data_IF_457546713377
#
_entry.id   IF_457546713377
#
_cell.length_a   1.000
_cell.length_b   1.000
_cell.length_c   1.000
_cell.angle_alpha   90.00
_cell.angle_beta   90.00
_cell.angle_gamma   90.00
#
_symmetry.space_group_name_H-M   'P 1'
#
loop_
_entity.id
_entity.type
_entity.pdbx_description
1 polymer ?
#
# COMPACT_ATOMS: atom_id res chain seq x y z
N UNK A 1 -3.17 -24.61 30.52
CA UNK A 1 -3.36 -24.50 28.92
C UNK A 1 -1.79 -24.44 28.17
N UNK A 2 -1.06 -24.70 27.97
CA UNK A 2 0.32 -24.82 27.73
C UNK A 2 0.39 -23.95 26.42
N UNK A 3 1.22 -23.05 26.26
CA UNK A 3 1.13 -21.54 25.35
C UNK A 3 2.12 -22.04 24.37
N UNK A 4 2.95 -23.19 24.33
CA UNK A 4 3.76 -23.86 23.40
C UNK A 4 2.95 -24.37 22.05
N UNK A 5 2.13 -24.82 22.43
CA UNK A 5 0.98 -25.56 21.45
C UNK A 5 0.16 -24.79 20.90
N UNK A 6 -0.35 -23.35 21.26
CA UNK A 6 -0.89 -22.27 20.47
C UNK A 6 -0.01 -21.59 19.65
N UNK A 7 1.60 -21.54 19.81
CA UNK A 7 2.49 -21.16 19.06
C UNK A 7 2.52 -22.19 17.71
N UNK A 8 2.75 -22.86 17.99
CA UNK A 8 3.07 -24.23 16.85
C UNK A 8 1.61 -24.07 15.86
N UNK A 9 -0.20 -24.07 16.42
CA UNK A 9 -1.14 -23.59 15.65
C UNK A 9 -0.98 -23.06 14.84
N UNK A 10 -0.54 -21.67 15.12
CA UNK A 10 -0.37 -20.84 14.31
C UNK A 10 0.39 -20.77 13.15
N UNK A 11 1.39 -21.50 13.22
CA UNK A 11 2.66 -21.55 12.49
C UNK A 11 2.39 -22.33 11.23
N UNK A 12 1.58 -23.31 11.39
CA UNK A 12 0.91 -23.80 10.61
C UNK A 12 -0.33 -23.47 9.62
N UNK A 13 -1.17 -23.20 9.99
CA UNK A 13 -2.18 -21.98 9.69
C UNK A 13 -1.91 -20.90 8.06
N UNK A 14 -0.49 -19.99 8.98
CA UNK A 14 0.32 -19.10 7.90
C UNK A 14 1.12 -19.84 6.72
N UNK A 15 1.42 -21.13 6.60
CA UNK A 15 1.76 -22.02 6.20
C UNK A 15 0.61 -22.57 5.02
N UNK A 16 -0.53 -22.66 5.79
CA UNK A 16 -1.29 -22.91 4.62
C UNK A 16 -2.29 -22.03 4.15
N UNK A 17 -2.28 -20.85 4.42
CA UNK A 17 -2.25 -19.55 4.06
C UNK A 17 -1.79 -19.11 2.81
N UNK A 18 -0.23 -19.91 3.00
CA UNK A 18 0.99 -19.15 1.67
C UNK A 18 0.73 -20.06 0.61
N UNK A 19 0.33 -21.11 0.96
CA UNK A 19 0.68 -21.78 -0.36
C UNK A 19 -0.67 -22.31 -0.71
N UNK A 20 -2.28 -21.60 -0.22
CA UNK A 20 -3.24 -21.24 -0.96
C UNK A 20 -3.00 -20.21 -1.68
N UNK A 21 -2.45 -19.30 -1.31
CA UNK A 21 -2.23 -17.65 -2.23
C UNK A 21 -1.17 -18.09 -3.14
N UNK A 22 -0.22 -19.13 -3.32
CA UNK A 22 1.03 -19.39 -4.78
C UNK A 22 -0.46 -20.06 -5.23
N UNK A 23 -1.36 -21.40 -4.80
CA UNK A 23 -1.98 -21.76 -6.15
C UNK A 23 -2.88 -21.13 -6.85
N UNK A 24 -3.75 -20.06 -6.09
CA UNK A 24 -4.04 -19.04 -6.72
C UNK A 24 -3.80 -18.13 -7.47
N UNK A 25 -2.86 -17.84 -7.47
CA UNK A 25 -1.79 -16.81 -8.70
C UNK A 25 -1.42 -17.78 -9.77
N UNK A 26 -0.68 -19.24 -9.14
CA UNK A 26 -0.57 -20.04 -10.78
C UNK A 26 -2.10 -20.42 -11.18
N UNK A 27 -3.45 -20.58 -11.02
CA UNK A 27 -4.48 -20.45 -11.56
C UNK A 27 -4.72 -19.22 -12.51
N UNK A 28 -4.56 -17.99 -11.89
CA UNK A 28 -4.90 -16.83 -12.46
C UNK A 28 -4.08 -16.86 -13.35
N UNK A 29 -3.00 -17.32 -13.72
CA UNK A 29 -1.45 -17.36 -14.98
C UNK A 29 -2.32 -18.53 -15.95
N UNK A 30 -2.41 -19.31 -15.49
CA UNK A 30 -3.34 -20.72 -16.35
C UNK A 30 -4.26 -20.26 -17.30
N UNK A 31 -5.28 -19.33 -16.39
CA UNK A 31 -6.48 -18.94 -17.22
C UNK A 31 -6.13 -17.64 -18.27
N UNK A 32 -5.12 -16.88 -18.10
CA UNK A 32 -4.82 -15.40 -18.63
C UNK A 32 -4.18 -16.25 -20.23
N UNK A 33 -3.09 -17.64 -20.03
CA UNK A 33 -2.62 -18.20 -20.99
C UNK A 33 -3.69 -19.06 -21.99
N UNK A 34 -4.42 -19.18 -21.42
CA UNK A 34 -5.65 -20.18 -22.25
C UNK A 34 -6.92 -19.06 -22.68
N UNK A 35 -7.24 -17.73 -21.96
CA UNK A 35 -7.88 -16.99 -23.02
C UNK A 35 -6.77 -16.52 -24.12
N UNK A 36 -5.84 -16.32 -23.57
CA UNK A 36 -4.90 -15.48 -24.90
C UNK A 36 -5.04 -17.24 -26.21
N UNK A 37 -4.58 -18.21 -25.77
CA UNK A 37 -4.80 -19.27 -26.62
C UNK A 37 -5.97 -19.41 -27.46
N UNK A 38 -7.09 -19.05 -26.62
CA UNK A 38 -8.74 -18.94 -27.18
C UNK A 38 -8.66 -17.96 -28.03
N UNK A 39 -8.21 -16.93 -28.16
CA UNK A 39 -8.79 -15.53 -28.96
C UNK A 39 -8.01 -15.66 -29.61
N UNK A 40 -6.61 -16.48 -29.91
CA UNK A 40 -5.72 -16.92 -31.24
C UNK A 40 -6.48 -17.71 -32.30
N UNK A 41 -6.40 -17.38 -33.57
CA UNK A 41 -7.18 -18.51 -34.83
C UNK A 41 -5.50 -19.96 -34.75
N UNK A 42 -6.37 -21.15 -34.66
CA UNK A 42 -5.90 -22.37 -34.43
C UNK A 42 -4.70 -22.35 -35.39
N UNK A 43 -4.86 -21.93 -36.43
CA UNK A 43 -3.97 -21.57 -37.83
C UNK A 43 -2.84 -20.94 -36.93
N UNK A 44 -3.13 -19.60 -36.78
CA UNK A 44 -1.75 -18.58 -36.42
C UNK A 44 -1.15 -19.55 -34.95
N UNK A 45 -2.02 -20.11 -33.74
CA UNK A 45 -1.41 -20.56 -33.05
C UNK A 45 -0.19 -22.06 -33.64
N UNK A 46 -0.73 -22.60 -34.12
CA UNK A 46 -0.13 -24.26 -34.84
C UNK A 46 1.22 -23.29 -35.74
N UNK A 47 0.98 -22.46 -36.43
CA UNK A 47 2.47 -21.95 -36.99
C UNK A 47 3.39 -21.10 -36.04
N UNK A 48 2.78 -20.22 -35.33
CA UNK A 48 3.68 -19.92 -33.98
C UNK A 48 4.41 -21.18 -33.45
N UNK A 49 3.44 -21.92 -32.81
CA UNK A 49 4.20 -23.48 -31.89
C UNK A 49 5.10 -24.02 -32.98
N UNK A 50 5.25 -23.95 -34.27
CA UNK A 50 5.66 -24.50 -35.22
C UNK A 50 7.14 -24.06 -35.97
N UNK A 51 7.37 -22.38 -35.78
CA UNK A 51 8.47 -21.63 -35.90
C UNK A 51 9.49 -21.80 -34.45
N UNK A 52 8.69 -22.03 -33.28
CA UNK A 52 9.27 -22.17 -31.86
C UNK A 52 9.97 -23.47 -31.58
N UNK A 53 9.42 -24.70 -32.38
CA UNK A 53 10.23 -26.30 -32.35
C UNK A 53 11.24 -26.16 -32.98
N UNK A 54 10.82 -25.82 -34.65
CA UNK A 54 12.09 -26.02 -36.08
C UNK A 54 12.85 -24.74 -36.68
N UNK A 55 12.89 -23.84 -35.55
CA UNK A 55 14.08 -22.92 -35.53
C UNK A 55 14.93 -22.77 -34.28
N UNK A 56 16.36 -22.80 -34.93
CA UNK A 56 17.55 -22.90 -33.60
C UNK A 56 17.27 -20.90 -33.23
N UNK A 57 16.47 -21.32 -32.54
CA UNK A 57 15.58 -19.89 -32.06
C UNK A 57 15.79 -19.56 -30.65
N UNK A 58 16.39 -18.93 -30.01
CA UNK A 58 16.46 -18.62 -28.52
C UNK A 58 15.70 -17.44 -28.12
N UNK A 59 14.01 -17.70 -28.59
CA UNK A 59 13.43 -16.35 -28.65
C UNK A 59 12.06 -16.73 -27.42
N UNK A 60 11.91 -17.95 -27.11
CA UNK A 60 10.83 -18.13 -25.53
C UNK A 60 10.90 -17.73 -24.39
N UNK A 61 12.56 -17.17 -24.35
CA UNK A 61 12.93 -17.03 -23.01
C UNK A 61 12.70 -15.58 -22.75
N UNK A 62 12.70 -14.52 -23.97
CA UNK A 62 12.35 -13.22 -23.30
C UNK A 62 11.22 -12.71 -22.78
N UNK A 63 9.85 -13.37 -23.22
CA UNK A 63 8.84 -12.80 -23.05
C UNK A 63 8.34 -13.19 -21.59
N UNK A 64 9.61 -14.00 -20.82
CA UNK A 64 9.59 -14.28 -19.27
C UNK A 64 9.81 -12.99 -18.51
N UNK A 65 10.70 -12.82 -19.12
CA UNK A 65 11.28 -11.97 -18.43
C UNK A 65 11.09 -10.54 -18.22
N UNK A 66 9.96 -9.57 -19.09
CA UNK A 66 9.81 -8.53 -18.76
C UNK A 66 8.84 -7.88 -17.45
N UNK A 67 8.26 -9.15 -16.62
CA UNK A 67 7.52 -8.97 -15.90
C UNK A 67 8.15 -9.10 -14.37
N UNK A 68 9.32 -8.52 -14.24
CA UNK A 68 9.63 -7.62 -13.16
C UNK A 68 9.71 -6.47 -12.69
N UNK A 69 9.60 -5.41 -13.61
CA UNK A 69 9.65 -4.38 -13.16
C UNK A 69 8.26 -4.15 -12.24
N UNK A 70 8.97 -4.18 -10.85
CA UNK A 70 8.51 -3.66 -9.22
C UNK A 70 8.45 -2.50 -9.44
N UNK A 71 7.34 -2.33 -9.98
CA UNK A 71 6.29 -1.03 -9.79
C UNK A 71 6.93 0.01 -9.04
N UNK A 72 7.04 0.70 -8.69
CA UNK A 72 7.43 1.80 -7.73
C UNK A 72 5.93 2.14 -7.35
N UNK A 73 6.01 2.65 -5.84
CA UNK A 73 4.97 2.49 -5.12
C UNK A 73 4.15 3.58 -5.98
N UNK A 74 3.10 3.78 -6.11
CA UNK A 74 2.07 5.18 -6.93
C UNK A 74 0.87 5.35 -5.21
N UNK A 75 0.59 6.69 -5.38
CA UNK A 75 0.03 7.65 -4.74
C UNK A 75 -1.46 6.62 -5.27
N UNK A 76 -1.92 5.81 -4.57
CA UNK A 76 -3.90 5.24 -4.96
C UNK A 76 -4.32 5.73 -4.23
N UNK A 77 -5.49 6.42 -4.82
CA UNK A 77 -7.18 6.80 -4.74
C UNK A 77 -8.37 5.80 -4.52
N UNK A 78 -9.22 6.07 -3.52
CA UNK A 78 -10.42 4.92 -3.57
C UNK A 78 -11.25 6.32 -2.71
N UNK A 79 -12.41 6.29 -3.22
CA UNK A 79 -13.63 6.94 -2.66
C UNK A 79 -14.95 6.24 -2.53
N UNK A 80 -15.62 6.47 -1.87
CA UNK A 80 -16.85 6.17 -1.34
C UNK A 80 -17.75 6.96 -1.36
N UNK A 81 -18.71 7.43 -2.53
CA UNK A 81 -19.94 8.15 -3.23
C UNK A 81 -21.09 7.66 -3.32
N UNK A 82 -21.81 8.33 -2.14
CA UNK A 82 -23.53 7.88 -2.00
C UNK A 82 -24.65 9.15 -1.99
N UNK A 83 -25.90 8.51 -2.37
CA UNK A 83 -26.86 9.34 -2.03
C UNK A 83 -27.16 10.49 -1.19
N UNK A 84 -26.58 10.07 0.05
CA UNK A 84 -26.18 10.76 1.38
C UNK A 84 -24.80 11.58 1.71
N UNK A 85 -24.44 12.66 1.09
CA UNK A 85 -23.18 13.27 1.20
C UNK A 85 -22.57 12.89 2.85
N UNK A 86 -23.42 12.81 3.64
CA UNK A 86 -22.37 12.96 4.81
C UNK A 86 -21.67 11.12 5.25
N UNK A 87 -22.52 10.15 4.29
CA UNK A 87 -21.23 8.66 4.00
C UNK A 87 -20.36 9.30 3.12
N UNK A 88 -20.44 10.27 2.52
CA UNK A 88 -19.03 10.50 1.30
C UNK A 88 -17.89 10.52 2.28
N UNK A 89 -16.83 9.51 1.75
CA UNK A 89 -15.97 9.68 1.89
C UNK A 89 -14.79 9.39 0.76
N UNK A 90 -13.37 9.70 0.93
CA UNK A 90 -12.51 9.25 -0.12
C UNK A 90 -11.08 9.00 0.96
N UNK A 91 -10.19 8.45 0.53
CA UNK A 91 -8.81 7.83 0.93
C UNK A 91 -8.00 8.34 -0.35
N UNK A 92 -6.65 8.82 -0.29
CA UNK A 92 -5.20 8.32 -0.83
C UNK A 92 -4.33 7.89 0.17
N UNK A 93 -3.58 7.19 -0.36
CA UNK A 93 -2.77 5.99 0.23
C UNK A 93 -1.34 5.80 -0.48
N UNK A 94 -0.19 5.86 0.09
CA UNK A 94 1.35 5.34 -0.77
C UNK A 94 1.42 3.99 0.02
N UNK A 95 1.30 2.42 -0.88
CA UNK A 95 1.87 1.45 0.06
C UNK A 95 3.19 1.53 0.31
N UNK A 96 3.54 0.73 1.42
CA UNK A 96 5.33 0.47 1.06
C UNK A 96 6.10 -0.77 -0.16
N UNK A 97 6.93 -0.22 0.18
CA UNK A 97 7.91 -1.15 -1.28
C UNK A 97 8.16 -2.22 -0.15
N UNK A 98 8.12 -2.09 0.70
CA UNK A 98 8.89 -3.55 1.76
C UNK A 98 8.03 -3.34 3.46
N UNK A 99 6.77 -4.02 3.02
CA UNK A 99 5.67 -4.20 4.24
C UNK A 99 6.40 -4.34 5.70
N UNK A 100 7.67 -5.06 5.69
CA UNK A 100 8.48 -5.21 7.00
C UNK A 100 9.18 -4.01 7.71
N UNK A 101 9.26 -3.11 6.39
CA UNK A 101 10.29 -1.96 7.22
C UNK A 101 9.88 -0.77 6.99
N UNK A 102 8.96 -0.81 6.32
CA UNK A 102 8.75 0.83 5.27
C UNK A 102 7.57 1.21 5.87
N UNK A 103 6.77 2.47 6.37
CA UNK A 103 5.67 2.66 6.59
C UNK A 103 4.75 2.96 5.41
N UNK A 104 3.10 2.71 5.04
CA UNK A 104 2.71 3.59 4.85
C UNK A 104 1.70 4.39 4.83
N UNK A 105 1.50 5.29 3.82
CA UNK A 105 1.23 6.44 4.54
C UNK A 105 -0.62 6.32 3.74
N UNK A 106 -1.38 7.23 4.85
CA UNK A 106 -2.62 7.19 3.93
C UNK A 106 -3.14 8.80 4.42
N UNK A 107 -3.95 9.36 4.05
CA UNK A 107 -5.17 10.68 4.25
C UNK A 107 -6.08 10.11 3.53
N UNK A 108 -7.14 9.85 4.83
CA UNK A 108 -8.66 9.80 4.72
C UNK A 108 -9.43 11.13 4.73
N UNK A 109 -10.28 11.28 4.00
CA UNK A 109 -11.47 12.47 4.09
C UNK A 109 -12.86 11.92 4.36
N UNK A 110 -13.58 12.33 5.35
CA UNK A 110 -15.00 12.07 5.61
C UNK A 110 -15.64 13.74 6.62
N UNK A 111 -17.08 12.66 7.04
CA UNK A 111 -18.23 13.94 7.91
C UNK A 111 -16.83 14.81 8.84
N UNK A 112 -15.91 14.39 9.46
CA UNK A 112 -14.66 14.90 10.63
C UNK A 112 -13.64 15.81 9.62
N UNK A 113 -13.69 16.08 8.61
CA UNK A 113 -12.14 16.56 7.86
C UNK A 113 -11.52 15.56 7.25
N UNK A 114 -10.11 15.99 7.08
CA UNK A 114 -9.01 15.20 6.52
C UNK A 114 -8.07 14.66 7.88
N UNK A 115 -7.81 13.32 7.87
CA UNK A 115 -6.96 13.26 8.53
C UNK A 115 -5.79 12.23 7.69
N UNK A 116 -4.65 11.96 8.57
CA UNK A 116 -3.45 11.52 8.09
C UNK A 116 -3.05 10.53 9.11
N UNK A 117 -2.89 9.19 8.67
CA UNK A 117 -2.22 7.95 8.97
C UNK A 117 -0.72 7.45 9.00
N UNK A 118 -0.31 6.64 9.77
CA UNK A 118 1.16 5.95 9.02
C UNK A 118 0.64 4.00 9.45
N UNK A 119 0.86 3.69 8.21
CA UNK A 119 0.13 2.28 8.53
C UNK A 119 1.49 1.37 8.89
N UNK A 120 1.54 -0.13 9.46
CA UNK A 120 2.91 -0.90 9.45
C UNK A 120 2.04 -2.30 9.36
N UNK A 121 2.16 -2.86 8.31
CA UNK A 121 1.50 -4.49 7.96
C UNK A 121 1.96 -5.73 8.35
N UNK A 122 3.29 -5.38 9.23
CA UNK A 122 3.77 -6.77 9.57
C UNK A 122 4.34 -6.90 11.21
N UNK A 123 4.63 -5.61 11.69
CA UNK A 123 4.82 -5.69 12.96
C UNK A 123 4.01 -4.35 13.93
N UNK A 124 4.17 -4.20 14.79
CA UNK A 124 3.59 -2.71 15.66
C UNK A 124 4.57 -1.81 15.65
N UNK A 125 4.17 -0.57 15.53
CA UNK A 125 5.01 0.80 16.03
C UNK A 125 5.25 0.49 17.94
N UNK A 126 6.90 0.79 18.01
CA UNK A 126 7.41 0.89 19.51
C UNK A 126 6.40 1.84 20.23
N UNK A 127 6.13 1.27 21.31
CA UNK A 127 5.57 1.76 22.15
C UNK A 127 5.74 2.73 23.04
N UNK A 128 5.74 4.02 23.76
CA UNK A 128 6.34 4.76 25.15
C UNK A 128 6.04 4.04 26.21
N UNK A 129 7.34 3.95 27.01
CA UNK A 129 7.57 2.96 28.15
C UNK A 129 6.43 3.82 29.35
N UNK A 130 5.89 4.89 29.20
CA UNK A 130 5.17 6.02 30.07
C UNK A 130 3.63 5.56 29.50
N UNK A 131 3.54 5.33 28.73
CA UNK A 131 1.92 5.68 27.86
C UNK A 131 1.96 4.44 26.71
N UNK A 132 1.53 3.09 26.70
CA UNK A 132 1.29 2.27 25.57
C UNK A 132 0.76 2.09 24.74
N UNK A 133 -0.50 3.64 24.81
CA UNK A 133 -0.67 4.31 23.63
C UNK A 133 -0.23 5.23 23.00
N UNK A 134 1.08 5.23 23.53
CA UNK A 134 1.50 6.28 22.49
C UNK A 134 2.59 5.91 21.84
N UNK A 135 3.69 6.46 20.78
CA UNK A 135 4.34 6.53 19.99
C UNK A 135 5.13 8.03 19.47
N UNK A 136 6.23 7.75 19.51
CA UNK A 136 7.35 8.77 18.77
C UNK A 136 7.13 8.51 17.22
N UNK A 137 7.01 9.29 16.42
CA UNK A 137 7.09 9.55 15.09
C UNK A 137 8.42 11.33 14.87
N UNK A 138 9.58 10.80 13.29
CA UNK A 138 10.01 11.95 13.25
C UNK A 138 9.60 12.09 12.35
N UNK A 139 9.58 13.47 11.43
CA UNK A 139 9.44 13.45 9.79
C UNK A 139 10.50 14.61 9.85
N UNK A 140 11.43 14.49 8.62
CA UNK A 140 12.20 15.07 8.08
C UNK A 140 11.67 15.92 6.30
N UNK A 141 11.53 16.84 6.11
CA UNK A 141 11.14 17.51 5.00
C UNK A 141 12.04 18.57 4.55
N UNK A 142 12.98 17.78 3.70
CA UNK A 142 14.18 19.07 3.43
C UNK A 142 15.61 19.23 4.31
N UNK A 143 15.64 20.10 4.96
CA UNK A 143 16.86 20.28 6.05
C UNK A 143 15.98 20.13 7.37
N UNK A 144 14.59 20.64 7.66
CA UNK A 144 14.12 20.36 8.74
C UNK A 144 13.03 19.47 9.07
N UNK A 145 13.42 19.15 10.62
CA UNK A 145 13.04 17.34 11.04
C UNK A 145 12.15 18.09 12.56
N UNK A 146 11.21 17.24 12.39
CA UNK A 146 10.13 17.13 13.30
C UNK A 146 9.75 16.00 14.27
N UNK A 147 9.75 16.36 15.54
CA UNK A 147 9.41 15.00 16.20
C UNK A 147 8.31 15.23 17.30
N UNK A 148 7.36 14.42 16.80
CA UNK A 148 6.17 14.53 17.59
C UNK A 148 5.37 12.78 18.23
N UNK A 149 5.26 12.92 19.34
CA UNK A 149 4.39 11.85 19.79
C UNK A 149 2.90 11.92 19.29
N UNK A 150 2.39 10.75 19.10
CA UNK A 150 1.27 10.27 18.42
C UNK A 150 0.41 8.86 18.96
N UNK A 151 -1.06 8.95 19.12
CA UNK A 151 -2.23 7.90 19.23
C UNK A 151 -1.45 6.71 18.47
N UNK A 152 -1.63 5.46 18.78
CA UNK A 152 -1.51 4.32 18.48
C UNK A 152 -2.73 3.54 18.53
N UNK A 153 -3.63 3.15 17.33
CA UNK A 153 -4.45 2.76 16.93
C UNK A 153 -4.60 1.46 16.32
N UNK A 154 -5.52 0.79 16.51
CA UNK A 154 -5.66 -0.79 15.63
C UNK A 154 -4.73 -1.38 16.66
N UNK A 155 -4.20 -1.83 17.72
CA UNK A 155 -3.62 -2.81 18.39
C UNK A 155 -2.07 -2.04 18.12
N UNK A 156 -1.63 -1.05 17.87
CA UNK A 156 -0.60 -0.21 17.44
C UNK A 156 -0.13 -0.60 15.70
N UNK A 157 -1.14 -1.16 14.85
CA UNK A 157 -0.65 -1.03 13.42
C UNK A 157 -0.93 0.01 12.67
N UNK A 158 -1.37 1.22 13.63
CA UNK A 158 -2.09 2.27 12.72
C UNK A 158 -1.53 3.47 13.99
N UNK A 159 -0.75 4.61 13.04
CA UNK A 159 -0.74 5.69 13.83
C UNK A 159 -1.41 7.10 13.17
N UNK A 160 -2.35 7.75 14.35
CA UNK A 160 -2.42 9.47 14.28
C UNK A 160 -1.97 10.24 13.65
N UNK A 161 -1.56 10.89 12.50
CA UNK A 161 -0.41 11.95 12.61
C UNK A 161 -1.06 13.30 13.14
N UNK A 162 -0.66 13.67 14.23
CA UNK A 162 -1.19 14.92 14.35
C UNK A 162 -1.34 15.86 13.27
N UNK A 163 -2.57 17.23 13.11
CA UNK A 163 -2.87 18.39 12.27
C UNK A 163 -1.25 19.15 11.57
N UNK A 164 -0.53 19.39 12.70
CA UNK A 164 0.82 20.37 12.95
C UNK A 164 1.93 19.35 11.82
N UNK A 165 1.84 17.97 11.89
CA UNK A 165 2.66 17.31 11.11
C UNK A 165 1.77 16.98 9.88
N UNK A 166 0.53 16.58 9.71
CA UNK A 166 -0.15 16.75 8.46
C UNK A 166 -0.42 17.71 7.32
N UNK A 167 -0.03 18.81 8.29
CA UNK A 167 0.21 20.71 7.00
C UNK A 167 1.51 20.06 6.81
N UNK A 168 2.84 19.91 7.45
CA UNK A 168 4.15 20.04 6.95
C UNK A 168 4.37 19.12 5.95
N UNK A 169 3.53 17.59 5.81
CA UNK A 169 3.78 16.60 4.82
C UNK A 169 2.99 17.32 3.66
N UNK A 170 2.08 17.59 3.72
CA UNK A 170 1.10 18.07 2.69
C UNK A 170 1.47 19.03 1.85
N UNK A 171 1.95 20.10 2.76
CA UNK A 171 3.08 21.24 2.24
C UNK A 171 4.49 21.37 1.63
N UNK A 172 4.71 20.36 2.42
CA UNK A 172 6.45 19.75 1.59
C UNK A 172 6.00 19.01 0.25
N UNK A 173 4.83 17.89 0.04
CA UNK A 173 4.76 17.24 -1.04
C UNK A 173 3.97 18.09 -2.15
N UNK A 174 3.88 18.74 -1.56
CA UNK A 174 2.95 20.12 -3.01
C UNK A 174 3.48 20.86 -3.33
N UNK A 175 4.40 21.41 -2.65
CA UNK A 175 5.78 22.17 -2.85
C UNK A 175 7.42 20.93 -3.88
N UNK A 176 6.93 20.19 -4.00
CA UNK A 176 7.29 19.16 -4.92
C UNK A 176 8.83 18.54 -4.16
N UNK A 177 8.78 18.96 -2.91
CA UNK A 177 9.71 18.45 -1.54
C UNK A 177 9.52 16.64 -1.41
N UNK A 178 10.78 16.21 -1.00
CA UNK A 178 11.16 14.79 -0.49
C UNK A 178 10.80 14.76 1.09
N UNK A 179 9.90 13.44 1.34
CA UNK A 179 9.46 13.74 3.15
C UNK A 179 9.87 12.44 3.44
N UNK A 180 10.75 11.97 3.96
CA UNK A 180 11.52 11.30 4.95
C UNK A 180 10.61 10.80 6.75
N UNK A 181 10.11 10.09 6.74
CA UNK A 181 9.24 9.49 7.90
C UNK A 181 9.84 8.05 8.84
N UNK A 182 10.14 8.66 9.95
CA UNK A 182 10.89 7.39 10.62
C UNK A 182 9.61 7.66 12.07
N UNK A 183 9.81 6.06 12.21
CA UNK A 183 9.32 5.68 13.76
C UNK A 183 9.73 4.09 13.99
N UNK A 184 10.81 4.39 15.09
CA UNK A 184 11.41 3.12 15.72
C UNK A 184 12.58 2.51 14.97
N UNK A 185 12.25 1.47 14.20
CA UNK A 185 12.74 0.79 13.34
C UNK A 185 12.20 0.60 11.81
N UNK A 186 10.83 1.44 11.55
CA UNK A 186 10.80 2.06 10.08
C UNK A 186 10.96 3.09 10.01
N UNK A 187 11.37 3.01 8.53
CA UNK A 187 11.46 4.65 7.37
C UNK A 187 10.79 4.29 6.64
N UNK A 188 10.42 5.33 5.58
CA UNK A 188 9.59 5.70 4.51
C UNK A 188 10.46 6.98 3.82
N UNK A 189 10.50 6.74 2.90
CA UNK A 189 11.24 7.86 2.32
C UNK A 189 9.70 8.01 0.64
N UNK A 190 8.89 9.48 0.65
CA UNK A 190 7.97 9.25 0.30
C UNK A 190 8.64 10.50 -0.57
N UNK A 191 8.13 10.23 -2.01
CA UNK A 191 8.03 11.03 -3.03
C UNK A 191 7.15 11.79 -3.64
N UNK A 192 7.20 13.04 -3.73
CA UNK A 192 5.93 14.18 -4.42
C UNK A 192 5.51 13.55 -5.89
N UNK A 193 5.98 12.22 -6.27
CA UNK A 193 5.80 11.96 -7.59
C UNK A 193 3.68 11.43 -7.18
N UNK A 194 2.71 12.40 -8.00
CA UNK A 194 0.94 11.73 -8.50
C UNK A 194 0.83 12.73 -7.04
N UNK A 195 1.65 12.94 -6.08
CA UNK A 195 0.92 13.50 -4.89
C UNK A 195 -0.48 14.19 -5.36
N UNK A 196 0.10 15.40 -5.71
CA UNK A 196 -1.10 17.25 -5.92
C UNK A 196 -1.99 16.35 -7.07
N UNK A 197 -2.26 15.63 -8.12
CA UNK A 197 -3.42 14.81 -8.95
C UNK A 197 -3.96 14.20 -7.43
N UNK A 198 -3.60 13.33 -7.05
CA UNK A 198 -4.44 12.17 -5.85
C UNK A 198 -4.84 13.02 -4.62
N UNK A 199 -4.29 14.46 -4.22
CA UNK A 199 -4.63 14.93 -3.34
C UNK A 199 -5.93 16.08 -3.82
N UNK A 200 -5.55 16.59 -5.20
CA UNK A 200 -7.31 17.53 -5.61
C UNK A 200 -7.95 16.10 -5.81
N UNK A 201 -8.01 15.33 -5.86
CA UNK A 201 -8.97 14.00 -6.75
C UNK A 201 -9.79 14.21 -4.98
N UNK A 202 -8.57 13.67 -4.15
CA UNK A 202 -9.48 13.32 -2.66
C UNK A 202 -10.30 15.17 -2.07
N UNK A 203 -9.85 15.79 -2.40
CA UNK A 203 -10.15 17.51 -2.06
C UNK A 203 -11.78 18.02 -2.98
N UNK A 204 -12.14 17.18 -4.01
CA UNK A 204 -13.35 17.21 -5.01
C UNK A 204 -14.41 16.69 -4.41
N UNK A 205 -14.49 15.41 -3.17
CA UNK A 205 -15.24 14.78 -2.75
C UNK A 205 -16.04 16.04 -1.75
N UNK A 206 -17.75 15.94 -2.41
CA UNK A 206 -18.17 17.09 -1.69
C UNK A 206 -19.06 16.05 -0.38
N UNK A 207 -18.85 16.60 0.74
CA UNK A 207 -18.99 16.04 2.13
C UNK A 207 -19.88 17.14 2.98
N UNK A 208 -21.18 16.61 3.23
CA UNK A 208 -21.83 17.59 3.87
C UNK A 208 -21.63 17.77 5.72
N UNK A 209 -21.41 18.95 5.79
CA UNK A 209 -20.88 19.17 7.63
C UNK A 209 -21.81 18.24 8.27
N UNK A 210 -21.21 17.58 9.34
CA UNK A 210 -21.68 17.11 10.59
C UNK A 210 -22.29 18.01 10.97
N UNK A 211 -23.84 17.41 11.19
CA UNK A 211 -24.29 18.41 12.28
C UNK A 211 -24.40 17.76 13.40
N UNK A 212 -23.28 18.78 14.42
CA UNK A 212 -23.00 18.23 15.53
C UNK A 212 -23.52 18.44 17.04
#
# INVERSE_FOLDING_TARGET
MDTKNLVEFHKLDLQLLWERWHWLQLLRLLFKILAILMVMDIATATKMLRDLFYGKGVLPLFLLLSSCSSTCPEWQYQDTITRTPYFNSGRIFLPPSNPFRELGIEIDRGGNGAEMYLNVHSFNFPRDPENPLLSFVEVQVDDDCFSYETELLLGGQRMKLPAALFEKITLGLLNNQTVVIRSGQFESVILPNGFEKAFQKLNRIHIAPSEV
#
